data_IF_633921486976
#
_entry.id   IF_633921486976
#
_cell.length_a   1.000
_cell.length_b   1.000
_cell.length_c   1.000
_cell.angle_alpha   90.00
_cell.angle_beta   90.00
_cell.angle_gamma   90.00
#
_symmetry.space_group_name_H-M   'P 1'
#
loop_
_entity.id
_entity.type
_entity.pdbx_description
1 polymer ?
#
# COMPACT_ATOMS: atom_id res chain seq x y z
N UNK A 1 -28.04 -25.36 28.06
CA UNK A 1 -28.16 -23.93 27.10
C UNK A 1 -26.80 -23.62 26.84
N UNK A 2 -26.75 -23.52 25.35
CA UNK A 2 -25.23 -22.77 24.99
C UNK A 2 -24.91 -21.13 24.56
N UNK A 3 -25.02 -20.44 25.01
CA UNK A 3 -25.22 -19.31 24.44
C UNK A 3 -23.48 -18.76 23.46
N UNK A 4 -24.19 -19.27 22.37
CA UNK A 4 -23.40 -18.42 21.27
C UNK A 4 -22.80 -16.99 21.56
N UNK A 5 -21.91 -16.70 22.10
CA UNK A 5 -21.51 -15.67 22.54
C UNK A 5 -20.90 -14.59 21.15
N UNK A 6 -21.82 -13.77 20.77
CA UNK A 6 -21.76 -12.88 19.44
C UNK A 6 -20.57 -12.40 19.03
N UNK A 7 -19.44 -13.02 18.91
CA UNK A 7 -18.15 -12.66 18.72
C UNK A 7 -18.12 -10.74 17.94
N UNK A 8 -18.32 -9.66 18.79
CA UNK A 8 -18.39 -8.49 18.54
C UNK A 8 -17.24 -7.99 17.80
N UNK A 9 -17.24 -7.58 16.33
CA UNK A 9 -16.57 -7.38 14.92
C UNK A 9 -14.96 -6.84 15.60
N UNK A 10 -15.53 -5.93 16.81
CA UNK A 10 -13.79 -5.06 17.32
C UNK A 10 -13.49 -5.90 18.11
N UNK A 11 -13.79 -7.14 18.90
CA UNK A 11 -12.99 -7.76 19.66
C UNK A 11 -11.75 -8.50 19.41
N UNK A 12 -11.70 -8.52 17.99
CA UNK A 12 -10.52 -9.25 17.17
C UNK A 12 -9.43 -8.47 17.68
N UNK A 13 -7.85 -9.63 18.25
CA UNK A 13 -7.19 -9.23 18.69
C UNK A 13 -6.50 -9.89 17.37
N UNK A 14 -5.85 -8.55 16.66
CA UNK A 14 -4.67 -8.57 15.73
C UNK A 14 -3.38 -8.14 16.03
N UNK A 15 -2.07 -9.20 16.08
CA UNK A 15 -1.07 -8.34 16.45
C UNK A 15 -0.98 -6.98 15.73
N UNK A 16 0.28 -6.15 16.61
CA UNK A 16 0.01 -4.94 15.93
C UNK A 16 1.28 -4.80 15.20
N UNK A 17 1.66 -4.54 14.18
CA UNK A 17 2.85 -4.58 13.42
C UNK A 17 4.00 -3.31 14.39
N UNK A 18 5.29 -3.72 13.79
CA UNK A 18 6.06 -2.98 14.17
C UNK A 18 6.19 -1.18 14.74
N UNK A 19 6.33 -0.65 15.56
CA UNK A 19 5.73 0.82 15.74
C UNK A 19 6.32 1.70 14.80
N UNK A 20 5.35 2.27 14.63
CA UNK A 20 6.68 3.50 13.50
C UNK A 20 6.49 2.91 11.76
N UNK A 21 5.31 1.86 11.41
CA UNK A 21 5.57 1.70 10.22
C UNK A 21 4.08 1.40 9.42
N UNK A 22 4.08 1.70 8.25
CA UNK A 22 2.91 1.38 7.73
C UNK A 22 2.41 -0.14 7.68
N UNK A 23 1.27 -0.79 7.28
CA UNK A 23 0.84 -1.87 7.45
C UNK A 23 -0.66 -1.84 7.08
N UNK A 24 -0.93 -2.79 6.55
CA UNK A 24 -2.05 -3.42 6.23
C UNK A 24 -2.04 -5.01 6.73
N UNK A 25 -3.35 -5.48 6.80
CA UNK A 25 -3.60 -6.97 7.96
C UNK A 25 -4.98 -7.11 7.00
N UNK A 26 -5.63 -8.23 6.67
CA UNK A 26 -6.96 -8.48 6.37
C UNK A 26 -7.19 -10.16 7.34
N UNK A 27 -7.89 -9.74 8.28
CA UNK A 27 -8.58 -10.96 9.20
C UNK A 27 -9.89 -11.48 8.94
N UNK A 28 -10.13 -12.63 9.27
CA UNK A 28 -11.55 -13.45 8.79
C UNK A 28 -12.07 -13.17 10.07
N UNK A 29 -13.17 -13.01 10.27
CA UNK A 29 -14.17 -12.86 11.40
C UNK A 29 -14.65 -14.34 11.88
N UNK A 30 -14.00 -14.43 13.15
CA UNK A 30 -14.53 -15.83 13.53
C UNK A 30 -15.94 -15.86 13.69
N UNK A 31 -16.87 -17.01 13.59
CA UNK A 31 -17.99 -17.15 13.45
C UNK A 31 -19.16 -16.73 12.69
N UNK A 32 -18.26 -16.47 11.69
CA UNK A 32 -19.03 -14.98 10.70
C UNK A 32 -19.50 -16.30 9.20
N UNK A 33 -18.59 -17.25 9.39
CA UNK A 33 -18.39 -17.80 8.14
C UNK A 33 -20.23 -19.01 8.08
N UNK A 34 -20.39 -19.19 7.06
CA UNK A 34 -22.03 -19.43 6.36
C UNK A 34 -21.53 -20.17 4.67
N UNK A 35 -22.43 -21.21 4.56
CA UNK A 35 -21.85 -22.20 3.40
C UNK A 35 -23.45 -21.55 2.63
N UNK A 36 -23.03 -20.75 1.56
CA UNK A 36 -24.35 -20.99 0.63
C UNK A 36 -24.45 -21.21 -0.72
N UNK A 37 -25.05 -21.33 -1.97
CA UNK A 37 -25.20 -21.95 -2.81
C UNK A 37 -24.08 -21.03 -3.73
N UNK A 38 -23.56 -21.46 -4.78
CA UNK A 38 -23.17 -21.22 -6.05
C UNK A 38 -23.93 -20.39 -7.00
N UNK A 39 -23.85 -19.16 -6.96
CA UNK A 39 -24.97 -17.80 -7.12
C UNK A 39 -24.45 -18.61 -8.74
N UNK A 40 -22.69 -18.36 -9.43
CA UNK A 40 -23.02 -18.79 -10.92
C UNK A 40 -23.13 -19.58 -11.52
N UNK A 41 -23.85 -21.04 -10.36
CA UNK A 41 -24.26 -22.20 -10.95
C UNK A 41 -25.25 -22.98 -10.85
N UNK A 42 -26.10 -22.02 -9.81
CA UNK A 42 -27.07 -22.71 -9.47
C UNK A 42 -26.97 -23.61 -8.00
N UNK A 43 -26.03 -23.97 -7.60
CA UNK A 43 -25.46 -24.98 -6.85
C UNK A 43 -25.57 -26.22 -7.74
N UNK A 44 -25.68 -26.22 -8.76
CA UNK A 44 -25.14 -27.23 -9.52
C UNK A 44 -23.66 -27.80 -9.82
N UNK A 45 -23.10 -26.85 -9.57
CA UNK A 45 -21.38 -27.02 -9.52
C UNK A 45 -20.94 -27.37 -10.80
N UNK A 46 -21.64 -27.10 -12.22
CA UNK A 46 -21.74 -27.13 -13.60
C UNK A 46 -22.29 -25.71 -13.96
N UNK A 47 -21.54 -24.96 -14.66
CA UNK A 47 -22.24 -23.94 -15.87
C UNK A 47 -21.83 -24.44 -17.50
N UNK A 48 -23.39 -23.92 -17.94
CA UNK A 48 -23.58 -24.28 -19.63
C UNK A 48 -22.04 -23.93 -20.05
N UNK A 49 -21.46 -24.75 -21.17
CA UNK A 49 -20.66 -24.09 -21.72
C UNK A 49 -21.14 -23.47 -22.85
N UNK A 50 -20.72 -21.94 -22.82
CA UNK A 50 -21.03 -21.05 -23.21
C UNK A 50 -20.98 -21.41 -24.83
N UNK A 51 -19.74 -21.69 -25.02
CA UNK A 51 -19.24 -21.65 -26.67
C UNK A 51 -20.40 -22.55 -27.31
N UNK A 52 -20.93 -23.93 -26.64
CA UNK A 52 -21.70 -25.01 -27.79
C UNK A 52 -22.88 -24.69 -27.14
N UNK A 53 -23.28 -23.75 -26.02
CA UNK A 53 -24.83 -23.48 -25.65
C UNK A 53 -25.32 -24.84 -25.25
N UNK A 54 -24.64 -25.38 -24.47
CA UNK A 54 -25.06 -26.71 -24.11
C UNK A 54 -25.44 -28.10 -25.30
N UNK A 55 -25.35 -27.70 -26.16
CA UNK A 55 -25.64 -28.84 -27.27
C UNK A 55 -24.45 -30.19 -26.92
N UNK A 56 -23.01 -29.46 -26.41
CA UNK A 56 -21.79 -30.52 -26.31
C UNK A 56 -21.31 -30.57 -28.00
N UNK A 57 -21.95 -30.07 -28.67
CA UNK A 57 -21.45 -29.87 -30.10
C UNK A 57 -21.52 -28.54 -30.86
N UNK A 58 -20.71 -28.61 -32.01
CA UNK A 58 -20.56 -27.37 -32.66
C UNK A 58 -20.34 -27.45 -34.14
N UNK A 59 -20.91 -27.19 -35.09
CA UNK A 59 -20.23 -26.33 -36.42
C UNK A 59 -18.74 -27.08 -37.12
N UNK A 60 -18.31 -28.14 -37.52
CA UNK A 60 -16.95 -28.18 -37.39
C UNK A 60 -16.54 -27.09 -38.16
N UNK A 61 -15.46 -26.54 -37.69
CA UNK A 61 -14.93 -25.27 -37.84
C UNK A 61 -14.01 -25.65 -39.45
N UNK A 62 -13.50 -26.93 -39.81
CA UNK A 62 -12.31 -27.38 -40.53
C UNK A 62 -13.33 -27.38 -41.62
N UNK A 63 -14.52 -27.72 -42.02
CA UNK A 63 -15.14 -27.89 -43.11
C UNK A 63 -16.71 -26.81 -43.09
N UNK A 64 -16.48 -25.82 -42.24
CA UNK A 64 -17.83 -24.75 -42.16
C UNK A 64 -18.77 -25.88 -42.17
N UNK A 65 -19.35 -26.90 -41.18
CA UNK A 65 -20.70 -27.15 -41.10
C UNK A 65 -20.69 -28.22 -42.79
N UNK A 66 -20.08 -27.98 -43.51
CA UNK A 66 -20.60 -28.54 -44.85
C UNK A 66 -20.18 -30.23 -45.02
N UNK A 67 -19.20 -30.79 -43.92
CA UNK A 67 -18.98 -32.24 -44.12
C UNK A 67 -18.03 -32.70 -45.00
N UNK A 68 -17.45 -32.01 -45.97
CA UNK A 68 -16.67 -31.80 -46.65
C UNK A 68 -15.07 -31.18 -46.39
N UNK A 69 -14.52 -31.37 -47.08
CA UNK A 69 -12.99 -30.44 -47.11
C UNK A 69 -11.89 -30.99 -48.55
N UNK A 70 -11.91 -30.49 -49.33
CA UNK A 70 -10.97 -30.79 -50.27
C UNK A 70 -11.73 -31.57 -51.31
N UNK A 71 -12.79 -31.69 -51.52
CA UNK A 71 -13.30 -33.03 -52.21
C UNK A 71 -13.30 -34.05 -51.34
N UNK A 72 -13.20 -34.39 -50.49
CA UNK A 72 -13.39 -35.58 -49.43
C UNK A 72 -13.80 -35.23 -48.37
N UNK A 73 -14.52 -36.20 -47.63
CA UNK A 73 -15.26 -36.20 -46.14
C UNK A 73 -14.40 -36.11 -45.27
N UNK A 74 -14.83 -34.57 -44.85
CA UNK A 74 -14.20 -33.94 -43.64
C UNK A 74 -13.67 -34.94 -42.86
N UNK A 75 -12.88 -35.56 -41.85
CA UNK A 75 -12.25 -36.72 -41.06
C UNK A 75 -12.40 -36.08 -39.52
N UNK A 76 -12.37 -34.90 -39.64
CA UNK A 76 -12.44 -34.19 -38.14
C UNK A 76 -13.78 -33.91 -37.59
N UNK A 77 -14.64 -34.37 -38.66
CA UNK A 77 -16.04 -34.30 -38.27
C UNK A 77 -16.84 -35.90 -38.66
N UNK A 78 -16.38 -36.26 -39.32
CA UNK A 78 -16.14 -37.89 -39.95
C UNK A 78 -17.66 -37.40 -41.36
N UNK A 79 -17.81 -36.35 -41.86
CA UNK A 79 -18.97 -36.35 -42.65
C UNK A 79 -20.08 -35.56 -42.21
N UNK A 80 -20.01 -35.37 -40.83
CA UNK A 80 -21.65 -35.15 -40.25
C UNK A 80 -21.80 -33.67 -39.94
N UNK A 81 -21.04 -32.81 -40.74
CA UNK A 81 -20.37 -31.18 -40.18
C UNK A 81 -20.58 -30.70 -38.95
N UNK A 82 -20.48 -31.70 -37.94
CA UNK A 82 -20.58 -31.47 -36.61
C UNK A 82 -19.62 -31.80 -36.02
N UNK A 83 -19.05 -31.27 -35.28
CA UNK A 83 -17.43 -31.96 -34.49
C UNK A 83 -18.35 -31.76 -32.96
N UNK A 84 -17.69 -32.58 -31.94
CA UNK A 84 -17.33 -32.80 -30.31
C UNK A 84 -16.77 -31.24 -30.13
N UNK A 85 -17.63 -30.46 -28.66
CA UNK A 85 -17.20 -29.36 -28.61
C UNK A 85 -16.14 -29.92 -27.52
N UNK A 86 -14.88 -29.28 -28.10
CA UNK A 86 -13.35 -29.37 -27.61
C UNK A 86 -13.68 -28.92 -26.18
N UNK A 87 -14.39 -27.50 -25.80
CA UNK A 87 -13.91 -26.84 -24.21
C UNK A 87 -14.74 -27.23 -23.67
N UNK A 88 -15.62 -28.48 -23.95
CA UNK A 88 -16.30 -28.96 -22.76
C UNK A 88 -16.36 -30.58 -22.80
N UNK A 89 -15.16 -31.36 -23.66
CA UNK A 89 -15.13 -32.73 -24.07
C UNK A 89 -16.78 -33.06 -24.73
N UNK A 90 -17.58 -32.34 -25.42
CA UNK A 90 -18.51 -33.07 -25.25
C UNK A 90 -20.02 -33.16 -24.33
N UNK A 91 -19.84 -32.76 -22.92
CA UNK A 91 -20.85 -32.73 -21.88
C UNK A 91 -21.67 -31.45 -22.29
N UNK A 92 -21.63 -30.51 -22.95
CA UNK A 92 -22.58 -29.65 -23.03
C UNK A 92 -22.30 -28.39 -21.76
N UNK A 93 -21.31 -29.08 -20.93
CA UNK A 93 -21.19 -28.10 -19.52
C UNK A 93 -20.03 -28.54 -19.29
N UNK A 94 -19.28 -26.94 -18.45
CA UNK A 94 -18.12 -27.23 -18.02
C UNK A 94 -18.19 -27.28 -16.46
N UNK A 95 -16.68 -27.52 -15.74
CA UNK A 95 -16.67 -27.14 -14.05
C UNK A 95 -17.25 -25.93 -13.94
N UNK A 96 -17.96 -25.51 -12.88
CA UNK A 96 -18.04 -23.94 -12.61
C UNK A 96 -16.97 -23.39 -12.01
N UNK A 97 -16.55 -22.44 -12.62
CA UNK A 97 -15.13 -21.49 -11.88
C UNK A 97 -15.11 -20.96 -10.53
N UNK A 98 -16.74 -20.90 -10.62
CA UNK A 98 -16.24 -20.03 -9.36
C UNK A 98 -16.45 -20.91 -8.00
N UNK A 99 -17.03 -22.36 -7.98
CA UNK A 99 -17.33 -23.50 -6.79
C UNK A 99 -16.81 -24.15 -7.05
N UNK A 100 -15.25 -24.58 -8.23
CA UNK A 100 -14.90 -25.93 -8.90
C UNK A 100 -15.97 -26.83 -8.30
N UNK A 101 -16.77 -27.24 -9.15
CA UNK A 101 -17.40 -28.04 -8.94
C UNK A 101 -18.46 -28.66 -8.03
N UNK A 102 -18.06 -27.62 -6.60
CA UNK A 102 -18.78 -27.81 -5.08
C UNK A 102 -20.55 -27.59 -5.05
N UNK A 103 -20.76 -26.83 -5.90
CA UNK A 103 -22.17 -25.97 -6.02
C UNK A 103 -22.22 -25.28 -4.47
N UNK A 104 -21.05 -25.06 -3.73
CA UNK A 104 -21.47 -24.45 -2.45
C UNK A 104 -19.94 -23.15 -2.52
N UNK A 105 -20.64 -22.06 -1.87
CA UNK A 105 -19.43 -21.29 -1.81
C UNK A 105 -19.57 -20.67 -0.17
N UNK A 106 -18.31 -20.55 0.40
CA UNK A 106 -18.22 -20.12 1.48
C UNK A 106 -18.03 -18.59 1.90
N UNK A 107 -18.91 -18.23 2.79
CA UNK A 107 -19.20 -16.86 2.71
C UNK A 107 -18.87 -16.81 4.42
N UNK A 108 -18.02 -15.09 4.05
CA UNK A 108 -17.68 -15.01 5.39
C UNK A 108 -17.40 -13.18 5.64
N UNK A 109 -17.24 -12.26 7.00
CA UNK A 109 -16.90 -11.19 6.78
C UNK A 109 -15.26 -11.03 7.51
N UNK A 110 -15.20 -10.56 6.65
CA UNK A 110 -12.89 -9.63 6.33
C UNK A 110 -13.33 -8.55 7.84
N UNK A 111 -12.57 -8.53 8.19
CA UNK A 111 -12.13 -7.30 8.99
C UNK A 111 -10.94 -6.68 8.30
N UNK A 112 -10.38 -5.56 7.67
CA UNK A 112 -9.72 -5.20 7.25
C UNK A 112 -8.89 -4.38 7.75
N UNK A 113 -7.35 -4.27 8.37
CA UNK A 113 -7.24 -3.13 8.81
C UNK A 113 -5.92 -2.49 8.52
N UNK A 114 -5.71 -1.07 8.79
CA UNK A 114 -4.84 -0.28 8.15
C UNK A 114 -4.01 0.64 9.06
N UNK A 115 -2.70 0.25 9.52
CA UNK A 115 -1.63 0.90 10.53
C UNK A 115 -1.09 1.99 9.71
N UNK A 116 -0.93 3.12 10.04
CA UNK A 116 -0.47 4.18 9.04
C UNK A 116 0.76 5.31 9.83
N UNK A 117 1.80 5.30 9.97
CA UNK A 117 2.40 6.15 10.44
C UNK A 117 2.35 7.91 9.80
N UNK A 118 1.78 8.54 10.88
CA UNK A 118 1.72 10.16 10.62
C UNK A 118 2.99 10.78 10.98
N UNK A 119 3.32 11.73 10.09
CA UNK A 119 4.68 12.11 10.42
C UNK A 119 4.02 13.63 10.37
N UNK A 120 4.71 14.32 11.68
CA UNK A 120 4.35 15.93 11.22
C UNK A 120 6.14 16.02 11.72
N UNK A 121 6.70 17.41 10.97
CA UNK A 121 7.84 17.79 11.16
C UNK A 121 7.84 19.26 10.80
N UNK A 122 8.42 20.03 11.50
CA UNK A 122 8.52 21.16 11.76
C UNK A 122 10.49 21.68 11.94
N UNK A 123 10.72 22.46 10.68
CA UNK A 123 12.41 22.89 11.46
C UNK A 123 11.99 24.45 11.39
N UNK A 124 13.48 24.50 12.10
CA UNK A 124 13.62 25.85 13.12
C UNK A 124 14.25 26.34 12.77
N UNK A 125 14.45 26.81 11.53
CA UNK A 125 15.49 27.50 10.85
C UNK A 125 15.48 28.84 10.57
N UNK A 126 16.08 29.65 10.56
CA UNK A 126 15.83 31.30 10.47
C UNK A 126 16.44 31.94 9.39
N UNK A 127 17.74 31.54 8.55
CA UNK A 127 18.54 31.87 7.84
C UNK A 127 17.75 31.70 6.51
N UNK A 128 17.50 32.16 5.25
CA UNK A 128 16.98 31.78 3.99
C UNK A 128 17.85 32.01 2.89
N UNK A 129 19.11 31.50 3.41
CA UNK A 129 20.27 31.16 2.21
C UNK A 129 20.47 29.84 1.84
N UNK A 130 20.20 28.72 2.98
CA UNK A 130 20.02 27.55 2.83
C UNK A 130 18.71 26.60 2.85
N UNK A 131 18.12 26.25 2.16
CA UNK A 131 16.67 25.67 2.07
C UNK A 131 16.36 24.82 2.43
N UNK A 132 15.03 24.63 2.99
CA UNK A 132 14.51 23.66 4.57
C UNK A 132 14.89 22.36 3.79
N UNK A 133 14.16 22.58 2.35
CA UNK A 133 14.28 20.88 2.03
C UNK A 133 15.65 20.29 1.91
N UNK A 134 16.61 20.92 2.26
CA UNK A 134 18.11 20.24 2.42
C UNK A 134 18.17 19.83 3.56
N UNK A 135 17.36 20.69 4.57
CA UNK A 135 17.94 20.29 6.18
C UNK A 135 16.90 19.28 6.70
N UNK A 136 15.56 18.83 6.01
CA UNK A 136 14.90 17.96 6.09
C UNK A 136 15.66 16.61 5.59
N UNK A 137 16.86 16.35 4.81
CA UNK A 137 17.25 15.31 3.96
C UNK A 137 18.44 14.95 4.74
N UNK A 138 19.03 15.21 5.87
CA UNK A 138 19.92 15.60 6.64
C UNK A 138 19.40 14.67 8.10
N UNK A 139 20.43 13.93 8.69
CA UNK A 139 20.71 13.74 10.11
C UNK A 139 21.31 14.76 10.90
N UNK A 140 20.66 15.04 12.09
CA UNK A 140 20.64 15.53 13.30
C UNK A 140 21.43 14.83 14.34
N UNK A 141 21.67 15.64 15.81
CA UNK A 141 22.33 15.00 16.70
C UNK A 141 20.76 14.90 17.44
N UNK A 142 20.41 13.89 18.25
CA UNK A 142 19.37 13.62 18.96
C UNK A 142 19.56 14.14 20.14
N UNK A 143 18.33 15.32 20.12
CA UNK A 143 18.52 15.65 22.34
C UNK A 143 17.45 15.81 22.50
N UNK A 144 16.53 14.81 22.37
CA UNK A 144 15.42 14.15 23.11
C UNK A 144 14.45 13.47 22.28
N UNK A 145 14.04 12.01 23.04
CA UNK A 145 13.46 11.44 22.58
C UNK A 145 12.19 10.99 23.51
N UNK A 146 10.71 11.23 23.74
CA UNK A 146 9.86 10.24 23.98
C UNK A 146 8.91 9.91 22.96
N UNK A 147 8.53 8.85 23.68
CA UNK A 147 7.78 7.53 23.14
C UNK A 147 6.46 7.66 24.32
N UNK A 148 5.28 7.30 24.02
CA UNK A 148 4.14 6.95 24.92
C UNK A 148 2.90 7.25 23.85
N UNK A 149 1.89 6.59 24.49
CA UNK A 149 0.69 6.53 23.79
C UNK A 149 0.11 7.52 23.36
N UNK A 150 0.04 8.90 24.36
CA UNK A 150 0.09 9.88 23.99
C UNK A 150 1.19 10.77 24.75
N UNK A 151 1.84 11.32 23.68
CA UNK A 151 2.76 12.63 23.79
C UNK A 151 2.66 13.82 24.79
N UNK A 152 2.69 14.56 25.38
CA UNK A 152 2.59 15.61 25.72
C UNK A 152 4.03 16.59 25.00
N UNK A 153 3.37 17.78 25.33
CA UNK A 153 3.91 18.86 24.92
C UNK A 153 5.06 19.27 25.11
N UNK A 154 6.42 19.54 25.06
CA UNK A 154 7.55 19.64 25.55
C UNK A 154 7.31 21.15 26.11
N UNK A 155 7.50 21.50 27.29
CA UNK A 155 7.79 22.54 28.02
C UNK A 155 8.91 23.08 28.67
N UNK A 156 9.70 22.68 28.62
CA UNK A 156 11.16 22.99 29.39
C UNK A 156 12.34 22.94 28.54
N UNK A 157 12.12 23.09 26.92
CA UNK A 157 13.18 23.13 25.67
C UNK A 157 14.05 24.42 26.35
N UNK A 158 15.26 24.90 26.00
CA UNK A 158 15.54 26.31 26.65
C UNK A 158 15.09 26.78 25.26
N UNK A 159 14.95 26.35 23.94
CA UNK A 159 14.16 27.50 23.22
C UNK A 159 12.94 27.04 22.98
N UNK A 160 12.52 28.59 23.08
CA UNK A 160 10.98 28.26 23.54
C UNK A 160 9.99 28.48 22.01
N UNK A 161 11.13 28.05 20.62
CA UNK A 161 10.25 28.08 19.43
C UNK A 161 10.09 26.48 19.46
N UNK A 162 10.81 26.07 19.94
CA UNK A 162 10.93 24.52 19.88
C UNK A 162 9.70 24.11 20.77
N UNK A 163 9.38 24.25 22.10
CA UNK A 163 8.49 24.44 22.98
C UNK A 163 6.82 24.72 22.16
N UNK A 164 7.31 25.84 21.57
CA UNK A 164 5.76 26.12 20.18
C UNK A 164 5.34 25.25 19.74
N UNK A 165 6.52 24.27 18.49
CA UNK A 165 6.37 23.51 17.79
C UNK A 165 5.95 22.44 17.90
N UNK A 166 6.46 21.90 19.44
CA UNK A 166 5.83 20.51 20.43
C UNK A 166 4.39 20.49 20.54
N UNK A 167 4.46 22.14 21.08
CA UNK A 167 2.90 22.50 21.48
C UNK A 167 1.89 22.04 19.68
N UNK A 168 1.95 23.01 19.31
CA UNK A 168 0.80 22.98 17.44
C UNK A 168 1.35 21.34 16.81
N UNK A 169 2.69 20.92 17.22
CA UNK A 169 2.49 19.73 16.56
C UNK A 169 1.50 18.18 17.23
N UNK A 170 1.46 18.64 18.65
CA UNK A 170 0.80 17.75 19.21
C UNK A 170 -1.05 17.97 19.36
N UNK A 171 -1.41 19.22 18.86
CA UNK A 171 -2.77 19.73 18.90
C UNK A 171 -3.10 19.72 17.74
N UNK A 172 -2.46 19.44 16.22
CA UNK A 172 -2.73 18.98 15.18
C UNK A 172 -3.08 17.52 15.09
N UNK A 173 -1.85 16.65 15.80
CA UNK A 173 -1.98 15.59 15.63
C UNK A 173 -3.14 14.69 16.42
N UNK A 174 -3.96 15.27 17.59
CA UNK A 174 -4.98 15.43 18.54
C UNK A 174 -5.98 16.10 17.37
N UNK A 175 -5.99 16.66 16.78
CA UNK A 175 -7.27 17.42 16.41
C UNK A 175 -7.86 16.67 15.02
N UNK A 176 -6.42 16.31 14.09
CA UNK A 176 -6.86 14.91 12.79
C UNK A 176 -7.17 13.78 13.09
N UNK A 177 -6.81 13.12 14.34
CA UNK A 177 -6.76 11.47 14.25
C UNK A 177 -7.93 11.13 15.30
N UNK A 178 -8.03 12.14 16.86
CA UNK A 178 -8.85 11.64 17.57
C UNK A 178 -10.56 10.96 17.61
N UNK A 179 -10.92 11.42 16.40
CA UNK A 179 -12.12 11.04 16.14
C UNK A 179 -12.08 10.34 15.05
N UNK A 180 -11.20 10.17 14.45
CA UNK A 180 -11.22 9.14 13.19
C UNK A 180 -10.28 7.77 13.38
N UNK A 181 -9.35 8.10 14.16
CA UNK A 181 -8.83 6.48 14.32
C UNK A 181 -7.93 6.37 15.47
N UNK A 182 -7.89 4.81 16.38
CA UNK A 182 -6.97 5.19 17.36
C UNK A 182 -5.39 5.30 17.12
N UNK A 183 -5.23 6.31 18.54
CA UNK A 183 -3.54 6.39 18.15
C UNK A 183 -3.34 5.23 19.14
N UNK A 184 -2.49 4.23 18.90
CA UNK A 184 -1.48 3.81 19.30
C UNK A 184 -0.62 3.71 20.22
N UNK A 185 0.39 4.80 19.47
CA UNK A 185 1.83 5.24 19.96
C UNK A 185 2.04 6.33 19.11
N UNK A 186 2.48 7.47 20.03
CA UNK A 186 3.25 8.73 19.38
C UNK A 186 4.59 9.03 19.92
N UNK A 187 5.17 9.11 19.16
CA UNK A 187 6.73 9.70 19.31
C UNK A 187 7.28 10.75 19.04
N UNK A 188 7.70 11.77 20.19
CA UNK A 188 7.89 13.12 19.45
C UNK A 188 9.72 13.08 19.77
N UNK A 189 10.28 14.18 18.82
CA UNK A 189 11.97 13.92 18.63
C UNK A 189 12.60 15.26 18.14
N UNK A 190 13.39 15.58 19.14
CA UNK A 190 14.10 16.94 18.98
C UNK A 190 15.52 16.35 18.52
N UNK A 191 16.01 16.88 16.93
CA UNK A 191 17.16 16.71 16.44
C UNK A 191 17.86 18.20 16.77
N UNK A 192 19.06 18.36 16.16
CA UNK A 192 19.78 19.19 16.14
C UNK A 192 20.92 19.30 15.37
N UNK A 193 20.61 19.89 14.02
CA UNK A 193 20.92 19.75 12.33
C UNK A 193 22.66 20.76 13.20
N UNK A 194 23.52 20.51 12.89
CA UNK A 194 24.54 21.88 13.31
C UNK A 194 24.48 22.41 11.48
N UNK A 195 24.69 23.52 11.49
CA UNK A 195 24.66 24.93 10.18
C UNK A 195 25.90 25.42 10.61
N UNK A 196 26.98 25.23 9.35
CA UNK A 196 28.24 26.34 9.67
C UNK A 196 28.43 26.68 8.17
N UNK A 197 27.83 27.87 8.33
CA UNK A 197 28.52 29.23 7.16
C UNK A 197 29.43 29.81 7.06
N UNK A 198 29.95 28.90 6.14
CA UNK A 198 31.59 29.46 5.65
C UNK A 198 31.52 30.88 4.42
N UNK A 199 32.37 31.82 5.12
CA UNK A 199 32.56 33.17 4.05
C UNK A 199 33.84 32.72 3.23
N UNK A 200 34.50 32.77 2.14
CA UNK A 200 36.06 32.52 1.61
C UNK A 200 35.77 33.88 0.69
N UNK A 201 37.32 34.25 -0.32
CA UNK A 201 37.25 34.74 -0.89
C UNK A 201 38.24 34.09 -1.98
N UNK A 202 37.52 34.37 -3.04
CA UNK A 202 38.03 34.07 -4.48
C UNK A 202 38.40 35.24 -5.38
N UNK A 203 39.04 35.31 -6.04
CA UNK A 203 39.19 36.39 -6.91
C UNK A 203 39.08 37.41 -6.95
N UNK A 204 39.15 38.04 -5.24
CA UNK A 204 38.76 39.36 -4.44
C UNK A 204 37.24 39.75 -4.22
N UNK A 205 36.51 38.30 -4.35
CA UNK A 205 35.43 38.18 -4.23
C UNK A 205 35.24 37.60 -3.27
N UNK A 206 33.77 38.10 -2.43
CA UNK A 206 33.36 37.12 -1.28
C UNK A 206 32.82 36.12 -1.55
N UNK A 207 32.43 34.76 -0.76
CA UNK A 207 31.91 33.90 -1.64
C UNK A 207 31.19 33.35 0.00
N UNK A 208 30.03 32.29 -0.08
CA UNK A 208 29.51 31.67 0.57
C UNK A 208 29.03 30.21 0.51
N UNK A 209 29.56 29.20 1.44
CA UNK A 209 28.86 28.27 1.25
C UNK A 209 28.51 27.65 3.00
N UNK A 210 27.41 26.64 2.61
CA UNK A 210 27.08 25.84 4.04
C UNK A 210 27.65 24.61 4.18
N UNK A 211 28.20 24.14 5.04
CA UNK A 211 28.27 22.80 5.81
C UNK A 211 27.60 22.38 6.54
N UNK A 212 26.57 21.30 6.50
CA UNK A 212 24.54 20.84 7.45
C UNK A 212 25.43 19.45 7.43
N UNK A 213 24.51 19.09 8.85
CA UNK A 213 24.01 17.83 9.33
C UNK A 213 25.10 17.04 9.83
N UNK A 214 25.08 15.97 10.48
CA UNK A 214 26.29 14.84 10.80
C UNK A 214 26.50 14.34 10.11
N UNK A 215 26.38 14.57 8.21
CA UNK A 215 26.97 14.00 6.93
C UNK A 215 27.86 15.07 6.76
N UNK A 216 28.26 16.19 6.87
CA UNK A 216 28.95 17.37 6.95
C UNK A 216 28.44 17.66 5.21
N UNK A 217 26.95 17.32 4.60
CA UNK A 217 26.92 17.90 3.40
C UNK A 217 27.06 19.36 2.81
N UNK A 218 27.36 20.20 2.00
CA UNK A 218 27.91 20.99 1.72
C UNK A 218 27.07 21.88 0.73
N UNK A 219 26.01 22.93 0.56
CA UNK A 219 25.43 23.40 -0.09
C UNK A 219 26.24 25.09 -0.33
N UNK A 220 26.17 25.75 -2.06
CA UNK A 220 26.28 26.77 -2.24
C UNK A 220 25.10 26.85 -3.62
N UNK A 221 24.89 28.39 -3.81
CA UNK A 221 23.97 29.02 -4.45
C UNK A 221 24.98 29.31 -5.48
N UNK A 222 26.10 30.23 -5.34
CA UNK A 222 26.75 30.56 -6.64
C UNK A 222 28.55 30.23 -6.31
N UNK A 223 28.75 28.81 -6.96
CA UNK A 223 29.79 28.03 -6.60
C UNK A 223 30.90 29.10 -7.90
N UNK A 224 31.92 29.44 -7.48
CA UNK A 224 32.94 30.23 -8.59
C UNK A 224 33.42 29.30 -9.72
N UNK A 225 33.38 28.18 -9.76
CA UNK A 225 33.57 27.31 -10.08
C UNK A 225 32.90 26.29 -11.40
N UNK A 226 31.92 26.62 -12.01
CA UNK A 226 31.27 25.65 -12.93
C UNK A 226 32.07 25.21 -13.82
N UNK A 227 32.44 23.79 -13.14
CA UNK A 227 33.42 22.73 -14.25
C UNK A 227 32.58 21.29 -14.12
N UNK A 228 32.43 20.69 -15.13
CA UNK A 228 31.99 20.11 -15.03
C UNK A 228 32.41 18.70 -14.71
N UNK A 229 33.54 18.36 -13.77
CA UNK A 229 34.01 17.50 -12.96
C UNK A 229 34.47 17.60 -11.33
N UNK A 230 33.84 18.75 -11.01
CA UNK A 230 34.22 18.85 -9.66
C UNK A 230 33.32 19.04 -8.39
N UNK A 231 33.67 18.04 -7.30
CA UNK A 231 32.48 18.12 -6.37
C UNK A 231 33.22 18.72 -5.06
N UNK A 232 32.79 19.53 -4.17
CA UNK A 232 32.92 20.18 -3.35
C UNK A 232 32.84 19.21 -1.96
N UNK A 233 34.53 18.85 -1.91
CA UNK A 233 34.62 17.87 -0.78
C UNK A 233 34.53 18.48 0.59
#
# INVERSE_FOLDING_TARGET
MRIKKRSRKWDLVVPVPALFQDCKAEVRIPHTSSVKGCHSCLRLGRSVCVECMASGRRQCGLCSGSGWYFNNQCLACGGTGIAVCISCGGMGSTVCSTCYGKGKLLWFLKLKIKWKNNIHKTVLYKHSELPIDQLEKVIGENLFTEMNQLVYPVVSFPDNAVNAASREAVRAHQAQFSTTCRILQQRQTIELIPVTRVHYSWKEKTHIYFVYGAEHKVYTKDYPVKCCCCSIL
#
